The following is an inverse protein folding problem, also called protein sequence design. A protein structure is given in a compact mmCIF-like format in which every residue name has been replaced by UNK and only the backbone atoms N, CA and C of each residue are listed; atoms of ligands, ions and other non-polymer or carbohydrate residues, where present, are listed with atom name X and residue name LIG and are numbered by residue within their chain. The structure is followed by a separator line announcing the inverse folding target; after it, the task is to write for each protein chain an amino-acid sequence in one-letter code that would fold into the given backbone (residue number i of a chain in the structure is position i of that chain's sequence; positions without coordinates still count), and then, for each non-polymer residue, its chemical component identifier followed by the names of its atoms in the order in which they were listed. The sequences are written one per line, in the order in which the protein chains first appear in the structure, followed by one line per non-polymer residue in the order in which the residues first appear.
data_IF_132000464286
#
_entry.id   IF_132000464286
#
_cell.length_a   1.000
_cell.length_b   1.000
_cell.length_c   1.000
_cell.angle_alpha   90.00
_cell.angle_beta   90.00
_cell.angle_gamma   90.00
#
_symmetry.space_group_name_H-M   'P 1'
#
loop_
_entity.id
_entity.type
_entity.pdbx_description
1 polymer ?
#
# COMPACT_ATOMS: atom_id res chain seq x y z
N UNK A 1 57.07 -32.85 -6.32
CA UNK A 1 57.44 -31.75 -6.59
C UNK A 1 56.71 -31.08 -7.25
N UNK A 2 55.45 -31.11 -6.59
CA UNK A 2 54.09 -29.86 -6.82
C UNK A 2 53.77 -29.11 -5.56
N UNK A 3 54.45 -29.21 -4.43
CA UNK A 3 54.08 -28.83 -3.42
C UNK A 3 54.52 -27.11 -3.16
N UNK A 4 55.71 -26.96 -3.46
CA UNK A 4 56.98 -26.05 -3.57
C UNK A 4 55.94 -24.93 -3.75
N UNK A 5 55.57 -25.11 -4.93
CA UNK A 5 54.79 -23.81 -5.41
C UNK A 5 53.80 -22.69 -5.04
N UNK A 6 52.47 -23.92 -4.44
CA UNK A 6 51.37 -23.24 -3.39
C UNK A 6 51.80 -22.84 -2.53
N UNK A 7 52.82 -23.82 -1.31
CA UNK A 7 53.62 -22.77 -0.39
C UNK A 7 54.23 -21.48 -0.14
N UNK A 8 54.95 -21.53 -1.44
CA UNK A 8 55.46 -20.22 -1.61
C UNK A 8 54.87 -19.14 -2.40
N UNK A 9 53.19 -19.44 -2.84
CA UNK A 9 52.38 -18.29 -2.98
C UNK A 9 51.77 -18.52 -1.78
N UNK A 10 51.46 -19.19 -0.85
CA UNK A 10 50.78 -19.25 0.25
C UNK A 10 51.42 -18.18 1.16
N UNK A 11 52.63 -18.11 1.04
CA UNK A 11 53.71 -17.58 2.08
C UNK A 11 53.74 -15.95 1.97
N UNK A 12 53.67 -15.85 0.58
CA UNK A 12 53.49 -14.06 0.09
C UNK A 12 52.58 -13.53 0.29
N UNK A 13 51.04 -14.32 -0.18
CA UNK A 13 49.63 -13.81 0.46
C UNK A 13 49.32 -13.45 1.80
N UNK A 14 49.44 -12.17 2.14
CA UNK A 14 48.81 -11.64 3.47
C UNK A 14 48.34 -12.54 3.82
N UNK A 15 47.73 -12.96 5.53
CA UNK A 15 46.73 -14.35 6.11
C UNK A 15 45.16 -13.60 6.14
N UNK A 16 45.45 -12.15 5.59
CA UNK A 16 44.70 -11.08 5.93
C UNK A 16 43.71 -11.55 4.70
N UNK A 17 44.17 -11.97 3.41
CA UNK A 17 43.17 -11.99 2.11
C UNK A 17 43.14 -13.81 2.13
N UNK A 18 43.07 -14.39 3.26
CA UNK A 18 42.85 -16.00 3.41
C UNK A 18 41.78 -16.07 4.36
N UNK A 19 41.45 -14.84 5.47
CA UNK A 19 40.66 -14.54 6.25
C UNK A 19 39.38 -14.39 4.80
N UNK A 20 39.49 -12.91 4.08
CA UNK A 20 38.23 -12.72 3.14
C UNK A 20 37.68 -13.45 2.28
N UNK A 21 39.09 -14.64 1.94
CA UNK A 21 38.28 -15.63 0.83
C UNK A 21 37.68 -16.44 2.17
N UNK A 22 37.51 -16.65 3.09
CA UNK A 22 37.03 -17.81 3.91
C UNK A 22 35.64 -16.87 4.00
N UNK A 23 35.59 -15.66 4.51
CA UNK A 23 34.28 -15.33 4.90
C UNK A 23 33.09 -15.06 3.32
N UNK A 24 34.02 -14.96 2.13
CA UNK A 24 33.36 -14.85 1.49
C UNK A 24 32.70 -16.37 0.98
N UNK A 25 33.40 -17.38 1.45
CA UNK A 25 33.21 -18.58 0.61
C UNK A 25 32.17 -19.09 1.92
N UNK A 26 32.16 -18.69 3.65
CA UNK A 26 30.92 -18.64 4.12
C UNK A 26 29.96 -18.08 3.64
N UNK A 27 29.70 -16.83 3.59
CA UNK A 27 28.96 -15.79 3.01
C UNK A 27 28.37 -16.71 1.51
N UNK A 28 29.16 -17.25 1.12
CA UNK A 28 28.77 -17.92 -0.10
C UNK A 28 27.20 -19.08 0.37
N UNK A 29 28.02 -20.06 1.41
CA UNK A 29 27.62 -20.71 1.88
C UNK A 29 26.01 -20.32 2.62
N UNK A 30 26.23 -19.34 3.69
CA UNK A 30 25.07 -18.50 4.30
C UNK A 30 24.22 -18.33 3.35
N UNK A 31 24.22 -17.72 2.31
CA UNK A 31 23.79 -16.91 1.70
C UNK A 31 22.56 -18.23 0.62
N UNK A 32 22.93 -19.35 0.46
CA UNK A 32 22.42 -20.55 -0.15
C UNK A 32 21.14 -20.82 0.40
N UNK A 33 21.97 -21.07 2.07
CA UNK A 33 20.94 -21.75 3.28
C UNK A 33 19.31 -20.65 3.13
N UNK A 34 19.89 -19.50 3.55
CA UNK A 34 18.78 -18.14 3.38
C UNK A 34 18.04 -17.97 2.43
N UNK A 35 18.78 -18.09 1.48
CA UNK A 35 17.76 -18.75 0.32
C UNK A 35 17.09 -19.75 -0.11
N UNK A 36 17.36 -20.60 0.51
CA UNK A 36 16.51 -21.96 0.05
C UNK A 36 15.22 -22.20 1.50
N UNK A 37 15.74 -21.48 2.68
CA UNK A 37 15.06 -21.40 3.94
C UNK A 37 13.97 -20.31 3.41
N UNK A 38 14.22 -19.21 3.16
CA UNK A 38 13.40 -18.18 2.51
C UNK A 38 12.20 -18.57 1.90
N UNK A 39 12.68 -19.48 0.81
CA UNK A 39 12.10 -20.21 -0.28
C UNK A 39 10.78 -20.85 0.85
N UNK A 40 11.29 -21.99 1.54
CA UNK A 40 10.46 -22.49 2.19
C UNK A 40 9.74 -22.13 3.09
N UNK A 41 10.27 -20.96 3.78
CA UNK A 41 9.23 -20.16 4.87
C UNK A 41 8.18 -19.70 4.02
N UNK A 42 8.58 -19.44 3.02
CA UNK A 42 7.42 -18.21 2.07
C UNK A 42 5.97 -19.25 0.98
N UNK A 43 6.96 -20.66 1.15
CA UNK A 43 5.93 -21.24 0.72
C UNK A 43 4.79 -21.99 1.91
N UNK A 44 5.56 -22.37 3.04
CA UNK A 44 4.79 -22.81 4.35
C UNK A 44 3.95 -21.70 5.08
N UNK A 45 3.87 -20.57 4.68
CA UNK A 45 2.94 -19.39 4.82
C UNK A 45 2.04 -18.98 4.00
N UNK A 46 1.95 -20.30 2.68
CA UNK A 46 1.11 -19.55 1.57
C UNK A 46 0.88 -18.49 0.70
N UNK A 47 2.25 -17.66 0.86
CA UNK A 47 2.48 -16.37 0.43
C UNK A 47 2.67 -17.11 -1.23
N UNK A 48 2.67 -17.75 -1.99
CA UNK A 48 2.19 -18.29 -3.32
C UNK A 48 0.46 -18.00 -3.56
N UNK A 49 -0.10 -18.56 -3.21
CA UNK A 49 -1.88 -18.35 -3.44
C UNK A 49 -2.00 -17.21 -2.54
N UNK A 50 -1.08 -16.17 -2.15
CA UNK A 50 -1.69 -14.98 -1.87
C UNK A 50 -1.40 -13.99 -2.46
N UNK A 51 -0.53 -14.15 -3.37
CA UNK A 51 0.11 -12.94 -4.95
C UNK A 51 -0.22 -13.67 -6.03
N UNK A 52 -1.29 -14.89 -6.40
CA UNK A 52 -1.27 -15.41 -7.45
C UNK A 52 -2.35 -14.25 -8.06
N UNK A 53 -2.00 -14.79 -9.15
CA UNK A 53 -3.11 -13.47 -9.96
C UNK A 53 -2.77 -12.11 -10.03
N UNK A 54 -1.80 -11.68 -9.26
CA UNK A 54 -1.32 -10.37 -9.38
C UNK A 54 -0.25 -10.00 -10.67
N UNK A 55 -0.71 -8.84 -10.67
CA UNK A 55 0.30 -8.28 -12.25
C UNK A 55 1.81 -8.62 -11.96
N UNK A 56 1.84 -8.15 -10.72
CA UNK A 56 3.64 -8.90 -10.39
C UNK A 56 4.13 -10.06 -10.69
N UNK A 57 3.34 -11.29 -10.26
CA UNK A 57 3.39 -12.55 -10.27
C UNK A 57 3.49 -12.91 -11.62
N UNK A 58 2.51 -12.66 -12.72
CA UNK A 58 2.55 -12.90 -13.88
C UNK A 58 3.69 -12.19 -14.72
N UNK A 59 4.44 -10.96 -14.61
CA UNK A 59 5.25 -10.45 -14.73
C UNK A 59 6.51 -11.29 -14.51
N UNK A 60 6.67 -11.54 -13.30
CA UNK A 60 7.89 -12.67 -12.68
C UNK A 60 7.64 -13.91 -13.38
N UNK A 61 6.92 -14.51 -14.12
CA UNK A 61 6.51 -15.80 -14.50
C UNK A 61 6.97 -15.72 -16.04
N UNK A 62 6.83 -14.42 -16.72
CA UNK A 62 7.29 -13.95 -17.79
C UNK A 62 8.93 -14.18 -18.42
N UNK A 63 9.27 -13.64 -16.78
CA UNK A 63 10.72 -13.98 -17.02
C UNK A 63 11.22 -15.06 -16.74
N UNK A 64 10.57 -16.22 -16.08
CA UNK A 64 10.99 -17.76 -16.22
C UNK A 64 11.63 -17.95 -14.19
N UNK A 65 10.84 -16.89 -13.47
CA UNK A 65 10.71 -16.93 -12.27
C UNK A 65 9.38 -16.44 -11.46
N UNK A 66 9.36 -16.59 -10.01
CA UNK A 66 8.06 -16.77 -9.43
C UNK A 66 8.58 -15.73 -8.21
N UNK A 67 7.64 -14.16 -8.18
CA UNK A 67 7.47 -13.42 -6.84
C UNK A 67 8.51 -14.46 -5.40
N UNK A 68 8.27 -15.68 -5.02
CA UNK A 68 9.04 -16.25 -4.04
C UNK A 68 10.56 -16.35 -4.87
N UNK A 69 10.59 -16.74 -5.92
CA UNK A 69 12.05 -17.03 -6.29
C UNK A 69 12.70 -15.71 -6.08
N UNK A 70 12.24 -14.52 -6.67
CA UNK A 70 12.94 -13.13 -6.53
C UNK A 70 12.78 -12.71 -5.13
N UNK A 71 12.33 -13.43 -3.98
CA UNK A 71 11.83 -12.69 -2.74
C UNK A 71 13.34 -13.84 -2.11
N UNK A 72 13.38 -14.90 -2.59
CA UNK A 72 14.45 -15.88 -2.36
C UNK A 72 15.46 -15.32 -2.07
N UNK A 73 15.66 -15.19 -3.44
CA UNK A 73 17.10 -14.55 -4.38
C UNK A 73 17.69 -13.46 -3.87
N UNK A 74 17.06 -12.29 -3.78
CA UNK A 74 17.10 -11.14 -2.98
C UNK A 74 18.08 -11.18 -1.53
N UNK A 75 17.06 -12.35 -0.89
CA UNK A 75 17.52 -12.49 0.55
C UNK A 75 18.98 -13.35 0.77
N UNK A 76 19.65 -14.25 -0.50
CA UNK A 76 20.23 -14.64 -0.74
C UNK A 76 21.90 -13.72 -1.17
N UNK A 77 21.23 -12.55 -2.10
CA UNK A 77 22.12 -11.78 -2.47
C UNK A 77 22.56 -10.68 -1.40
N UNK A 78 21.61 -10.63 -0.36
CA UNK A 78 21.79 -9.27 0.62
C UNK A 78 22.86 -9.96 1.35
N UNK A 79 22.93 -11.34 2.02
CA UNK A 79 23.99 -12.07 2.62
C UNK A 79 25.02 -12.21 1.67
N UNK A 80 25.11 -12.08 1.16
CA UNK A 80 26.45 -12.24 -0.22
C UNK A 80 26.85 -10.64 -0.15
N UNK A 81 26.46 -9.54 -0.41
CA UNK A 81 26.63 -8.38 -0.23
C UNK A 81 27.11 -8.17 0.93
N UNK A 82 26.49 -8.41 2.41
CA UNK A 82 27.47 -8.50 3.40
C UNK A 82 28.82 -8.80 3.98
N UNK A 83 28.83 -10.59 3.49
CA UNK A 83 30.04 -11.11 3.44
C UNK A 83 31.30 -10.56 2.42
N UNK A 84 30.54 -9.71 1.45
CA UNK A 84 31.49 -9.07 0.73
C UNK A 84 31.87 -8.30 1.45
N UNK A 85 31.12 -7.17 1.69
CA UNK A 85 31.74 -5.80 2.60
C UNK A 85 32.16 -6.37 3.77
N UNK A 86 32.46 -7.80 4.86
CA UNK A 86 33.32 -7.87 5.48
C UNK A 86 34.37 -8.78 5.13
N UNK A 87 34.17 -9.19 3.93
CA UNK A 87 35.70 -9.78 3.14
C UNK A 87 36.76 -8.20 2.67
N UNK A 88 35.91 -7.40 2.35
CA UNK A 88 36.86 -6.55 1.76
C UNK A 88 37.24 -5.53 3.18
N UNK A 89 36.60 -5.57 4.52
CA UNK A 89 37.01 -4.61 5.81
C UNK A 89 37.91 -5.40 6.21
N UNK A 90 38.16 -6.68 6.50
CA UNK A 90 39.33 -7.16 6.56
C UNK A 90 40.65 -7.31 5.91
N UNK A 91 40.74 -6.91 4.70
CA UNK A 91 41.79 -6.85 3.69
C UNK A 91 42.83 -5.14 4.25
N UNK A 92 41.88 -4.56 4.95
CA UNK A 92 42.76 -3.39 5.53
C UNK A 92 43.28 -2.00 4.15
N UNK A 93 42.64 -2.22 3.66
CA UNK A 93 43.04 -1.53 2.04
C UNK A 93 42.42 -0.39 2.32
N UNK A 94 42.80 0.89 2.64
CA UNK A 94 42.43 2.04 3.33
C UNK A 94 41.76 3.10 2.03
N UNK A 95 41.70 3.31 0.80
CA UNK A 95 40.89 3.37 -0.40
C UNK A 95 39.57 2.76 -0.57
N UNK A 96 39.79 1.60 -0.26
CA UNK A 96 38.40 1.05 -0.43
C UNK A 96 37.55 0.87 0.78
N UNK A 97 38.49 1.18 2.24
CA UNK A 97 37.10 1.12 3.48
C UNK A 97 36.08 2.17 3.44
N UNK A 98 36.03 3.83 3.01
CA UNK A 98 34.99 4.55 2.37
C UNK A 98 34.01 4.21 1.56
N UNK A 99 34.36 3.30 0.15
CA UNK A 99 33.70 2.77 -0.68
C UNK A 99 32.65 1.34 0.24
N UNK A 100 33.55 0.88 0.69
CA UNK A 100 32.91 -0.37 1.82
C UNK A 100 31.90 0.01 2.84
N UNK A 101 32.30 1.13 3.87
CA UNK A 101 31.39 1.36 3.94
C UNK A 101 29.93 2.55 3.89
N UNK A 102 30.14 3.20 2.63
CA UNK A 102 29.19 3.17 1.89
C UNK A 102 28.51 1.66 0.97
N UNK A 103 28.90 0.74 0.83
CA UNK A 103 27.88 -0.06 0.47
C UNK A 103 27.33 -1.08 1.60
N UNK A 104 28.54 -1.30 2.45
CA UNK A 104 27.81 -1.76 4.01
C UNK A 104 26.79 -0.80 4.16
N UNK A 105 26.24 0.30 3.92
CA UNK A 105 24.89 0.37 4.51
C UNK A 105 23.99 0.69 3.01
N UNK A 106 24.50 0.79 1.74
CA UNK A 106 23.53 1.02 1.14
C UNK A 106 22.70 -0.05 0.52
N UNK A 107 23.64 -1.49 0.80
CA UNK A 107 22.79 -2.71 0.81
C UNK A 107 21.85 -3.00 1.46
N UNK A 108 22.05 -2.85 2.62
CA UNK A 108 20.37 -3.23 3.43
C UNK A 108 19.75 -2.37 2.76
N UNK A 109 19.77 -0.66 2.86
CA UNK A 109 18.62 -0.20 2.28
C UNK A 109 17.80 -0.61 0.75
N UNK A 110 18.65 -0.96 0.18
CA UNK A 110 18.70 -1.70 -1.08
C UNK A 110 18.06 -2.33 -1.42
N UNK A 111 17.83 -3.86 0.00
CA UNK A 111 17.43 -4.87 -0.20
C UNK A 111 16.03 -4.31 0.79
N UNK A 112 15.79 -3.55 1.52
CA UNK A 112 14.66 -2.98 2.03
C UNK A 112 14.03 -2.43 0.88
N UNK A 113 14.35 -1.46 0.36
CA UNK A 113 13.60 -0.95 -0.95
C UNK A 113 13.24 -1.51 -1.96
N UNK A 114 13.40 -2.71 -2.29
CA UNK A 114 13.39 -3.81 -3.11
C UNK A 114 12.42 -4.52 -2.56
N UNK A 115 12.12 -4.94 -1.27
CA UNK A 115 11.19 -5.61 -0.80
C UNK A 115 9.91 -4.81 -0.58
N UNK A 116 10.00 -3.34 -0.36
CA UNK A 116 9.17 -1.82 -0.12
C UNK A 116 8.38 -2.46 -1.21
N UNK A 117 8.98 -2.44 -2.34
CA UNK A 117 8.28 -2.11 -3.67
C UNK A 117 7.65 -3.44 -4.37
N UNK A 118 8.21 -4.90 -3.86
CA UNK A 118 7.33 -6.04 -4.14
C UNK A 118 5.89 -5.92 -3.65
N UNK A 119 5.93 -5.59 -2.11
CA UNK A 119 4.77 -5.89 -1.21
C UNK A 119 3.74 -4.35 -1.90
N UNK A 120 4.57 -3.61 -1.83
CA UNK A 120 3.59 -2.28 -2.72
C UNK A 120 2.77 -3.16 -4.09
N UNK A 121 3.55 -3.57 -4.61
CA UNK A 121 2.95 -3.79 -6.19
C UNK A 121 1.51 -4.83 -5.61
N UNK A 122 2.20 -6.19 -4.91
CA UNK A 122 1.11 -7.38 -4.70
C UNK A 122 -0.34 -6.11 -3.63
N UNK A 123 0.07 -5.16 -2.94
CA UNK A 123 -0.75 -4.74 -2.00
C UNK A 123 -1.82 -3.81 -2.92
N UNK A 124 -1.05 -3.29 -4.10
CA UNK A 124 -2.06 -2.23 -5.15
C UNK A 124 -2.58 -3.26 -5.64
N UNK A 125 -2.45 -4.11 -6.17
CA UNK A 125 -3.03 -5.26 -7.27
C UNK A 125 -4.08 -5.78 -6.17
N UNK A 126 -3.89 -5.84 -5.13
CA UNK A 126 -5.15 -6.08 -4.34
C UNK A 126 -5.91 -5.41 -3.54
N UNK A 127 -6.11 -4.11 -3.59
CA UNK A 127 -6.47 -3.27 -3.10
C UNK A 127 -7.32 -2.84 -4.13
N UNK A 128 -7.01 -2.50 -5.81
CA UNK A 128 -7.73 -2.71 -7.03
C UNK A 128 -8.78 -3.66 -7.11
N UNK A 129 -8.45 -4.55 -6.79
CA UNK A 129 -9.36 -5.89 -6.88
C UNK A 129 -10.27 -5.95 -5.40
N UNK A 130 -10.05 -5.35 -4.40
CA UNK A 130 -11.09 -5.61 -3.17
C UNK A 130 -12.11 -4.25 -3.68
N UNK A 131 -11.30 -3.23 -4.16
CA UNK A 131 -12.47 -1.83 -4.30
C UNK A 131 -13.05 -2.05 -5.76
N UNK A 132 -12.76 -2.53 -6.53
CA UNK A 132 -13.62 -3.41 -7.95
C UNK A 132 -14.59 -4.43 -7.55
N UNK A 133 -14.74 -5.22 -6.42
CA UNK A 133 -15.31 -6.12 -6.14
C UNK A 133 -16.55 -5.19 -5.14
N UNK A 134 -16.17 -4.11 -4.60
CA UNK A 134 -17.37 -3.66 -4.05
C UNK A 134 -18.33 -3.14 -5.04
N UNK A 135 -17.55 -2.63 -6.53
CA UNK A 135 -18.76 -1.83 -7.35
C UNK A 135 -18.99 -2.92 -8.71
N UNK A 136 -19.05 -3.89 -8.17
CA UNK A 136 -19.50 -5.20 -9.12
C UNK A 136 -20.81 -4.62 -9.71
N UNK A 137 -21.81 -4.70 -8.52
CA UNK A 137 -23.20 -4.39 -8.76
C UNK A 137 -23.51 -3.15 -9.84
N UNK A 138 -22.68 -2.06 -9.70
CA UNK A 138 -23.07 -1.18 -10.44
C UNK A 138 -22.55 -1.12 -11.77
N UNK A 139 -23.37 -1.25 -13.27
CA UNK A 139 -22.76 -1.10 -14.80
C UNK A 139 -22.85 0.28 -15.20
N UNK A 140 -22.29 1.16 -14.57
CA UNK A 140 -21.46 2.42 -14.91
C UNK A 140 -20.10 2.10 -15.62
N UNK A 141 -19.79 2.18 -17.12
CA UNK A 141 -18.22 2.01 -17.48
C UNK A 141 -17.25 3.13 -17.09
N UNK A 142 -17.62 4.18 -16.13
CA UNK A 142 -16.67 4.93 -15.63
C UNK A 142 -16.18 4.28 -14.33
N UNK A 143 -16.44 3.34 -13.74
CA UNK A 143 -16.38 3.03 -12.14
C UNK A 143 -15.05 2.04 -12.40
N UNK A 144 -14.34 2.08 -13.26
CA UNK A 144 -12.67 1.38 -13.21
C UNK A 144 -11.55 2.39 -12.67
N UNK A 145 -12.10 4.14 -12.89
CA UNK A 145 -10.89 4.44 -12.18
C UNK A 145 -11.12 4.61 -11.20
N UNK A 146 -12.26 4.36 -9.91
CA UNK A 146 -12.09 4.20 -8.48
C UNK A 146 -11.07 3.57 -8.38
N UNK A 147 -11.09 2.29 -8.42
CA UNK A 147 -10.21 0.61 -8.34
C UNK A 147 -8.57 1.01 -8.64
N UNK A 148 -8.57 1.55 -9.95
CA UNK A 148 -7.42 2.18 -10.63
C UNK A 148 -6.45 3.29 -9.77
N UNK A 149 -7.25 4.42 -9.35
CA UNK A 149 -6.74 5.29 -8.38
C UNK A 149 -6.41 5.02 -7.16
N UNK A 150 -7.19 4.19 -6.62
CA UNK A 150 -6.75 3.39 -5.15
C UNK A 150 -5.33 2.57 -5.29
N UNK A 151 -4.97 1.90 -6.37
CA UNK A 151 -4.18 1.29 -6.85
C UNK A 151 -3.21 2.11 -6.90
N UNK A 152 -2.47 3.00 -7.86
CA UNK A 152 -1.93 3.83 -7.91
C UNK A 152 -1.31 4.58 -6.78
N UNK A 153 -2.42 5.00 -6.23
CA UNK A 153 -2.46 5.33 -4.59
C UNK A 153 -1.38 4.73 -3.49
N UNK A 154 -1.74 3.55 -3.51
CA UNK A 154 -0.71 2.40 -2.67
C UNK A 154 1.10 2.39 -3.89
N UNK A 155 0.69 2.49 -4.63
CA UNK A 155 2.08 2.41 -6.00
C UNK A 155 2.95 3.90 -5.55
N UNK A 156 2.28 5.07 -5.25
CA UNK A 156 3.12 6.27 -4.70
C UNK A 156 3.64 6.38 -3.42
N UNK A 157 2.39 5.77 -2.65
CA UNK A 157 3.00 5.82 -0.79
C UNK A 157 4.33 4.44 -1.02
N UNK A 158 4.05 3.36 -1.47
CA UNK A 158 5.09 2.67 -1.91
C UNK A 158 6.53 2.93 -2.42
N UNK A 159 6.30 3.94 -3.22
CA UNK A 159 7.89 4.46 -4.39
C UNK A 159 8.16 5.49 -3.30
N UNK A 160 7.39 6.22 -2.41
CA UNK A 160 8.21 6.73 -1.30
C UNK A 160 9.17 6.46 -0.48
N UNK A 161 7.92 5.66 0.15
CA UNK A 161 8.98 4.93 0.99
C UNK A 161 10.23 3.95 0.87
N UNK A 162 9.80 3.17 -0.60
CA UNK A 162 10.89 3.08 -0.93
C UNK A 162 12.10 3.50 -1.29
N UNK A 163 12.10 4.66 -1.87
CA UNK A 163 12.92 5.75 -2.30
C UNK A 163 13.66 6.63 -0.98
N UNK A 164 12.77 6.50 0.31
CA UNK A 164 13.52 7.60 1.30
C UNK A 164 14.18 6.03 1.93
N UNK A 165 14.16 4.80 1.64
CA UNK A 165 15.21 3.40 2.27
C UNK A 165 16.66 3.70 1.68
N UNK A 166 16.42 4.52 0.40
CA UNK A 166 18.13 4.75 -0.50
C UNK A 166 18.36 6.20 -0.30
N UNK A 167 18.04 6.98 0.46
CA UNK A 167 18.55 8.34 0.71
C UNK A 167 18.25 9.04 -0.42
N UNK A 168 17.12 8.71 -0.80
CA UNK A 168 16.65 9.85 -2.28
C UNK A 168 16.16 10.74 -1.58
N UNK A 169 16.38 11.76 -1.90
CA UNK A 169 15.04 13.52 -1.31
C UNK A 169 14.01 13.32 -2.11
N UNK A 170 13.08 12.49 -1.10
CA UNK A 170 11.96 12.53 -1.29
C UNK A 170 10.30 14.08 -0.98
N UNK A 171 11.45 15.14 -0.59
CA UNK A 171 10.47 16.04 0.04
C UNK A 171 9.61 16.83 -1.31
N UNK A 172 10.30 16.72 -2.23
CA UNK A 172 9.27 17.32 -3.35
C UNK A 172 8.36 16.13 -3.68
N UNK A 173 8.48 14.62 -3.72
CA UNK A 173 7.09 13.81 -3.61
C UNK A 173 6.15 14.19 -2.78
N UNK A 174 6.88 14.90 -1.34
CA UNK A 174 6.14 14.41 0.05
C UNK A 174 5.15 15.74 -0.38
N UNK A 175 5.73 16.81 -0.91
CA UNK A 175 4.73 17.79 -1.13
C UNK A 175 3.39 17.45 -2.37
N UNK A 176 3.90 16.89 -3.67
CA UNK A 176 3.36 16.11 -4.11
C UNK A 176 2.16 15.15 -3.73
N UNK A 177 2.15 14.76 -2.85
CA UNK A 177 1.20 14.01 -2.20
C UNK A 177 0.41 14.38 -1.33
N UNK A 178 0.66 15.49 -0.59
CA UNK A 178 -0.09 16.80 0.01
C UNK A 178 -1.09 16.46 -0.83
N UNK A 179 -0.53 17.41 -1.86
CA UNK A 179 -1.16 17.92 -2.80
C UNK A 179 -2.17 16.99 -3.61
N UNK A 180 -1.92 16.07 -3.60
CA UNK A 180 -2.81 14.87 -4.67
C UNK A 180 -3.88 14.52 -2.72
N UNK A 181 -3.51 14.41 -1.58
CA UNK A 181 -4.23 13.98 -0.62
C UNK A 181 -5.98 15.29 -0.55
N UNK A 182 -4.78 16.37 -0.83
CA UNK A 182 -5.86 17.67 -0.83
C UNK A 182 -6.48 17.76 -1.89
N UNK A 183 -5.72 17.68 -2.98
CA UNK A 183 -7.21 17.77 -4.32
C UNK A 183 -8.29 16.88 -4.09
N UNK A 184 -8.54 15.34 -3.61
CA UNK A 184 -8.84 14.41 -3.30
C UNK A 184 -9.92 14.74 -2.28
N UNK A 185 -9.48 15.01 -0.92
CA UNK A 185 -10.50 15.60 -0.07
C UNK A 185 -11.43 17.15 -0.30
N UNK A 186 -10.73 17.75 -1.50
CA UNK A 186 -11.42 18.86 -1.61
C UNK A 186 -12.08 18.82 -2.34
N UNK A 187 -12.23 17.90 -4.13
CA UNK A 187 -12.39 17.40 -5.11
C UNK A 187 -13.88 16.91 -4.29
N UNK A 188 -13.45 15.74 -3.55
CA UNK A 188 -14.31 14.85 -2.95
C UNK A 188 -15.64 15.73 -2.15
N UNK A 189 -15.42 16.69 -1.41
CA UNK A 189 -16.05 17.52 -0.38
C UNK A 189 -16.96 17.82 -1.25
N UNK A 190 -16.34 18.57 -2.35
CA UNK A 190 -17.51 19.34 -3.35
C UNK A 190 -18.23 18.72 -4.43
N UNK A 191 -17.89 17.17 -4.32
CA UNK A 191 -18.80 16.14 -4.84
C UNK A 191 -19.61 15.58 -4.08
N UNK A 192 -19.37 15.52 -3.06
CA UNK A 192 -20.38 14.70 -1.72
C UNK A 192 -21.25 15.99 -0.76
N UNK A 193 -20.97 16.88 -1.40
CA UNK A 193 -21.49 18.13 -0.14
C UNK A 193 -22.66 17.99 -0.09
N UNK A 194 -23.51 17.79 -1.23
CA UNK A 194 -25.03 17.90 -0.73
C UNK A 194 -25.22 16.40 0.01
N UNK A 195 -24.70 15.14 -0.07
CA UNK A 195 -25.02 13.69 0.73
C UNK A 195 -24.60 14.05 2.34
N UNK A 196 -23.23 15.09 2.05
CA UNK A 196 -22.56 15.15 3.55
C UNK A 196 -23.78 16.04 4.36
N UNK A 197 -24.11 17.11 3.72
CA UNK A 197 -25.19 18.22 3.90
C UNK A 197 -26.34 17.22 4.85
N UNK A 198 -26.91 16.18 3.67
CA UNK A 198 -27.98 15.46 4.02
C UNK A 198 -27.73 14.53 5.42
N UNK A 199 -26.60 13.76 5.68
CA UNK A 199 -25.97 13.19 7.12
C UNK A 199 -26.21 14.13 8.09
N UNK A 200 -25.40 15.00 7.76
CA UNK A 200 -25.43 15.96 9.05
C UNK A 200 -26.18 16.71 9.38
N UNK A 201 -27.43 16.86 8.63
CA UNK A 201 -28.84 17.21 9.01
C UNK A 201 -29.79 15.95 9.37
N UNK A 202 -29.75 14.70 8.94
CA UNK A 202 -30.55 13.60 9.54
C UNK A 202 -29.77 13.19 10.79
N UNK A 203 -28.66 13.51 11.07
CA UNK A 203 -28.25 13.31 12.33
C UNK A 203 -28.42 13.66 13.39
N UNK A 204 -28.86 15.43 13.08
CA UNK A 204 -29.45 16.47 13.84
C UNK A 204 -31.18 15.75 14.16
N UNK A 205 -31.82 15.60 12.97
CA UNK A 205 -33.24 15.86 13.39
C UNK A 205 -33.31 13.80 13.68
N UNK A 206 -32.40 13.08 13.76
CA UNK A 206 -32.58 11.44 14.49
C UNK A 206 -32.32 11.90 16.28
N UNK A 207 -31.16 12.70 16.54
CA UNK A 207 -31.38 12.87 17.96
C UNK A 207 -31.75 13.69 18.50
N UNK A 208 -32.47 15.01 18.02
CA UNK A 208 -33.55 15.66 18.77
C UNK A 208 -34.94 15.79 18.66
N UNK A 209 -35.18 14.74 17.00
CA UNK A 209 -36.61 14.23 16.83
C UNK A 209 -37.54 15.48 17.17
N UNK A 210 -37.44 16.43 16.72
CA UNK A 210 -38.13 17.38 16.61
C UNK A 210 -39.64 17.45 16.07
N UNK A 211 -39.98 16.51 15.18
CA UNK A 211 -41.05 15.70 14.85
C UNK A 211 -40.49 14.32 14.65
N UNK A 212 -41.36 12.98 14.78
CA UNK A 212 -41.69 11.70 14.74
C UNK A 212 -42.30 10.85 13.60
N UNK A 213 -42.16 9.74 13.41
CA UNK A 213 -43.12 9.04 12.60
C UNK A 213 -44.27 8.97 12.82
N UNK A 214 -45.43 9.26 11.75
CA UNK A 214 -46.67 9.45 11.85
C UNK A 214 -47.15 11.04 12.50
N UNK A 215 -46.22 11.98 12.28
CA UNK A 215 -46.77 13.30 12.61
C UNK A 215 -46.86 13.56 11.28
N UNK A 216 -47.35 14.70 11.34
CA UNK A 216 -47.70 15.40 10.18
C UNK A 216 -47.00 16.33 10.16
N UNK A 217 -46.46 16.38 8.48
CA UNK A 217 -45.89 17.92 8.14
C UNK A 217 -45.99 18.56 7.31
N UNK A 218 -45.26 19.86 7.31
CA UNK A 218 -44.79 20.35 5.61
C UNK A 218 -43.67 20.80 5.63
N UNK A 219 -43.21 20.43 4.49
CA UNK A 219 -41.68 20.99 3.74
C UNK A 219 -41.81 21.40 2.43
N UNK A 220 -41.67 23.37 2.86
CA UNK A 220 -42.24 24.21 2.01
C UNK A 220 -43.29 23.62 0.95
N UNK A 221 -43.51 23.00 -0.23
CA UNK A 221 -45.01 22.73 -0.99
C UNK A 221 -45.66 21.60 -0.42
N UNK A 222 -44.43 20.17 -0.19
CA UNK A 222 -44.16 18.94 0.08
C UNK A 222 -45.27 18.99 1.79
N UNK A 223 -46.16 18.17 1.86
CA UNK A 223 -47.25 18.63 3.46
C UNK A 223 -47.81 16.96 2.86
N UNK A 224 -47.44 15.87 4.11
CA UNK A 224 -47.82 14.56 4.57
C UNK A 224 -47.36 14.15 5.71
N UNK A 225 -47.70 12.82 5.85
CA UNK A 225 -47.35 12.20 7.19
C UNK A 225 -46.04 11.69 6.99
N UNK A 226 -45.20 11.57 8.21
CA UNK A 226 -44.04 11.58 7.95
C UNK A 226 -44.00 9.17 8.55
N UNK A 227 -43.77 8.67 7.67
CA UNK A 227 -43.40 7.22 7.34
C UNK A 227 -42.05 6.46 7.94
N UNK A 228 -40.59 7.38 7.22
CA UNK A 228 -39.45 7.09 7.79
C UNK A 228 -38.73 7.91 7.57
N UNK A 229 -37.48 8.03 8.85
CA UNK A 229 -36.34 8.52 8.83
C UNK A 229 -35.09 8.43 8.91
N UNK A 230 -34.44 8.16 7.53
CA UNK A 230 -32.97 7.24 7.56
C UNK A 230 -31.95 8.94 7.81
N UNK A 231 -30.55 8.03 7.62
CA UNK A 231 -29.67 9.44 8.28
C UNK A 231 -30.08 10.37 7.08
N UNK A 232 -29.94 10.18 5.64
CA UNK A 232 -29.86 10.98 4.49
C UNK A 232 -31.01 11.49 3.87
N UNK A 233 -32.34 10.72 4.23
CA UNK A 233 -33.57 10.78 3.60
C UNK A 233 -34.77 11.03 4.81
N UNK A 234 -35.91 11.85 4.25
CA UNK A 234 -37.32 11.84 5.19
C UNK A 234 -38.25 11.03 4.23
N UNK A 235 -39.00 10.06 4.76
CA UNK A 235 -40.27 9.63 3.59
C UNK A 235 -41.52 10.42 4.15
N UNK A 236 -41.97 10.91 3.52
CA UNK A 236 -43.55 11.59 3.41
C UNK A 236 -44.14 11.45 2.81
N UNK A 237 -45.42 10.38 3.23
CA UNK A 237 -46.82 10.25 2.36
C UNK A 237 -47.81 11.47 2.06
N UNK A 238 -48.25 11.65 0.64
CA UNK A 238 -49.36 12.39 0.89
C UNK A 238 -49.83 12.01 -0.09
N UNK A 239 -51.28 12.17 -0.37
CA UNK A 239 -52.11 11.68 -1.14
C UNK A 239 -51.72 10.75 -1.82
N UNK A 240 -51.53 9.15 -1.49
CA UNK A 240 -50.85 8.25 -2.37
C UNK A 240 -49.95 8.17 -3.17
N UNK A 241 -49.02 9.49 -2.89
CA UNK A 241 -47.87 9.77 -3.14
C UNK A 241 -46.82 9.27 -1.73
N UNK A 242 -45.29 8.86 -2.23
CA UNK A 242 -44.20 8.72 -1.57
C UNK A 242 -42.83 9.95 -1.83
N UNK A 243 -43.10 10.63 -0.67
CA UNK A 243 -42.00 11.93 -0.90
C UNK A 243 -40.62 11.61 -0.29
N UNK A 244 -39.86 11.64 -1.09
CA UNK A 244 -38.25 10.96 -0.40
C UNK A 244 -37.31 12.39 -0.43
N UNK A 245 -37.56 13.29 0.50
CA UNK A 245 -37.23 14.16 1.04
C UNK A 245 -35.52 14.25 1.20
N UNK A 246 -34.73 14.69 0.83
CA UNK A 246 -33.40 14.76 1.36
C UNK A 246 -33.42 15.85 2.53
N UNK A 247 -32.75 14.94 3.98
CA UNK A 247 -32.48 15.60 4.91
C UNK A 247 -32.12 17.14 5.24
N UNK A 248 -31.09 17.27 3.91
CA UNK A 248 -30.23 18.56 4.06
C UNK A 248 -31.40 20.14 3.72
N UNK A 249 -32.36 18.87 2.65
CA UNK A 249 -33.90 20.27 2.29
C UNK A 249 -34.55 20.42 3.41
N UNK A 250 -35.30 19.40 4.07
CA UNK A 250 -35.66 19.49 5.51
C UNK A 250 -35.35 20.47 6.57
N UNK A 251 -33.85 20.47 6.60
CA UNK A 251 -33.36 21.64 7.43
C UNK A 251 -33.15 22.92 7.30
N UNK A 252 -32.65 22.97 5.73
CA UNK A 252 -32.34 24.28 4.92
C UNK A 252 -33.98 25.16 4.55
N UNK A 253 -35.00 24.34 4.74
CA UNK A 253 -36.13 24.96 3.96
C UNK A 253 -37.17 24.62 5.22
N UNK A 254 -36.91 24.39 6.39
CA UNK A 254 -37.53 24.64 7.68
C UNK A 254 -38.65 23.57 7.48
N UNK A 255 -39.47 22.92 8.72
CA UNK A 255 -40.63 22.25 8.51
C UNK A 255 -41.78 22.93 9.09
N UNK A 256 -42.96 22.73 9.63
CA UNK A 256 -43.81 23.06 10.02
C UNK A 256 -44.56 21.77 10.33
N UNK A 257 -44.75 21.70 12.21
CA UNK A 257 -45.55 20.51 12.52
C UNK A 257 -46.87 20.69 12.50
N UNK A 258 -47.51 20.59 11.75
CA UNK A 258 -49.50 20.49 11.86
C UNK A 258 -49.86 19.32 12.91
N UNK A 259 -50.22 20.28 14.07
CA UNK A 259 -51.02 19.55 15.08
C UNK A 259 -52.11 19.15 14.75
N UNK A 260 -53.12 18.01 14.84
CA UNK A 260 -54.07 18.04 14.77
C UNK A 260 -54.75 17.61 15.92
#
# INVERSE_FOLDING_TARGET
MQGSAFDDLASRVPIRFWIAIAVLFVGLVVGLLVRWATRKLLHAMGVPGAIEGTTFDRTARSFGTSTVGILANLAGYFVLGVALSVAFAVTDIAYVQRLLDALASFIPQLFLAVLVLIIGVVLGDKVELFVAERFRGVKLPQISVVPTLAKYSVFYLTALIALGQVDVATGALLILLAAYVFALVFLGGIAFHQLLASGAAGTYLLLRQPYTIGDEIRVGETRGIVQEMDLFVTHVESDDEEFVLPNSKVFSDGFVRIRS
#
